data_IF_261288728953
#
_entry.id   IF_261288728953
#
_cell.length_a   1.000
_cell.length_b   1.000
_cell.length_c   1.000
_cell.angle_alpha   90.00
_cell.angle_beta   90.00
_cell.angle_gamma   90.00
#
_symmetry.space_group_name_H-M   'P 1'
#
loop_
_entity.id
_entity.type
_entity.pdbx_description
1 polymer ?
#
# COMPACT_ATOMS: atom_id res chain seq x y z
N UNK A 1 14.89 -10.61 1.95
CA UNK A 1 13.93 -11.00 1.94
C UNK A 1 12.97 -11.19 2.87
N UNK A 2 11.51 -10.42 3.03
CA UNK A 2 10.73 -10.38 4.06
C UNK A 2 9.83 -11.34 4.30
N UNK A 3 9.50 -12.30 5.01
CA UNK A 3 8.20 -12.96 4.97
C UNK A 3 7.17 -11.75 5.28
N UNK A 4 5.95 -11.88 5.29
CA UNK A 4 5.16 -11.66 5.98
C UNK A 4 3.90 -11.81 7.18
N UNK A 5 3.10 -11.34 7.65
CA UNK A 5 2.58 -11.83 9.01
C UNK A 5 2.10 -13.00 9.12
N UNK A 6 2.16 -14.11 7.88
CA UNK A 6 1.64 -14.93 8.06
C UNK A 6 2.98 -16.04 7.58
N UNK A 7 3.83 -15.84 7.45
CA UNK A 7 5.31 -16.73 7.59
C UNK A 7 5.34 -16.57 5.46
N UNK A 8 4.93 -15.95 4.93
CA UNK A 8 4.47 -15.98 3.52
C UNK A 8 5.74 -15.38 3.09
N UNK A 9 6.69 -15.22 2.26
CA UNK A 9 7.50 -14.87 0.99
C UNK A 9 6.20 -14.12 -0.17
N UNK A 10 6.19 -12.92 0.22
CA UNK A 10 5.38 -12.39 -1.18
C UNK A 10 6.19 -11.14 -1.51
N UNK A 11 5.78 -10.44 -3.00
CA UNK A 11 6.65 -9.33 -2.74
C UNK A 11 5.96 -7.92 -2.31
N UNK A 12 6.58 -7.15 -1.80
CA UNK A 12 6.69 -5.88 -1.05
C UNK A 12 7.11 -4.33 -1.73
N UNK A 13 6.18 -3.79 -0.98
CA UNK A 13 7.13 -2.42 -1.89
C UNK A 13 7.36 -1.21 -0.60
N UNK A 14 7.56 -0.79 -0.16
CA UNK A 14 8.07 0.32 1.01
C UNK A 14 7.45 1.66 0.20
N UNK A 15 6.48 2.14 1.25
CA UNK A 15 5.94 3.46 0.54
C UNK A 15 6.61 4.62 1.88
N UNK A 16 6.96 5.80 1.52
CA UNK A 16 8.43 6.43 2.18
C UNK A 16 7.49 8.38 2.52
N UNK A 17 7.57 8.46 3.57
CA UNK A 17 6.64 9.86 3.85
C UNK A 17 7.54 10.85 3.65
N UNK A 18 7.99 11.66 2.50
CA UNK A 18 9.18 12.52 2.26
C UNK A 18 8.55 13.69 2.91
N UNK A 19 7.11 13.93 2.89
CA UNK A 19 6.93 15.32 3.70
C UNK A 19 7.15 15.31 5.14
N UNK A 20 6.37 16.77 5.36
CA UNK A 20 6.63 17.25 7.01
C UNK A 20 5.35 17.11 7.82
N UNK A 21 4.34 15.92 7.20
CA UNK A 21 3.61 15.98 8.12
C UNK A 21 3.16 14.67 8.36
N UNK A 22 2.78 13.89 9.12
CA UNK A 22 1.83 12.46 8.72
C UNK A 22 0.96 12.58 7.90
N UNK A 23 0.83 11.66 7.10
CA UNK A 23 0.02 11.06 6.28
C UNK A 23 -0.50 10.12 6.67
N UNK A 24 -1.79 10.05 6.49
CA UNK A 24 -3.16 8.93 6.73
C UNK A 24 -3.80 8.37 5.01
N UNK A 25 -3.15 7.12 4.89
CA UNK A 25 -3.43 6.45 3.61
C UNK A 25 -4.73 5.92 3.36
N UNK A 26 -5.79 5.97 4.11
CA UNK A 26 -7.36 5.88 4.49
C UNK A 26 -7.58 6.16 2.84
N UNK A 27 -8.39 5.69 1.93
CA UNK A 27 -8.89 5.92 0.78
C UNK A 27 -7.77 6.24 -0.30
N UNK A 28 -6.17 6.16 0.17
CA UNK A 28 -5.66 6.20 -1.30
C UNK A 28 -5.52 4.61 -1.65
N UNK A 29 -5.03 4.99 -3.73
CA UNK A 29 -5.21 3.72 -3.88
C UNK A 29 -4.01 3.58 -4.17
N UNK A 30 -3.31 1.83 -4.70
CA UNK A 30 -2.27 1.60 -5.25
C UNK A 30 -2.76 0.52 -6.28
N UNK A 31 -1.70 0.64 -7.28
CA UNK A 31 -2.11 -0.32 -8.28
C UNK A 31 -1.21 -0.55 -9.09
N UNK A 32 -0.62 -1.61 -9.64
CA UNK A 32 0.56 -2.01 -10.76
C UNK A 32 -0.15 -1.85 -12.00
N UNK A 33 -1.25 -1.17 -12.69
CA UNK A 33 -1.95 -1.30 -14.12
C UNK A 33 -2.12 0.60 -14.18
N UNK A 34 -1.37 1.17 -14.64
CA UNK A 34 -1.93 2.19 -14.89
C UNK A 34 -3.16 2.55 -15.55
N UNK A 35 -3.86 1.81 -16.57
CA UNK A 35 -5.61 1.57 -16.56
C UNK A 35 -6.28 1.21 -15.62
N UNK A 36 -5.87 1.00 -14.69
CA UNK A 36 -6.50 0.69 -13.13
C UNK A 36 -5.93 1.02 -11.99
N UNK A 37 -5.95 2.43 -12.23
CA UNK A 37 -5.07 3.51 -10.73
C UNK A 37 -5.70 2.95 -9.77
N UNK A 38 -7.45 2.56 -9.56
CA UNK A 38 -7.78 2.63 -8.26
C UNK A 38 -7.84 1.01 -7.64
N UNK A 39 -7.12 0.39 -8.32
CA UNK A 39 -7.18 -1.02 -8.17
C UNK A 39 -7.23 -1.98 -6.55
N UNK A 40 -6.78 -0.86 -6.07
CA UNK A 40 -6.91 -1.52 -4.17
C UNK A 40 -6.85 -0.23 -3.77
N UNK A 41 -7.75 0.19 -3.03
CA UNK A 41 -8.03 1.35 -2.16
C UNK A 41 -8.10 0.72 -0.71
N UNK A 42 -6.72 1.51 0.16
CA UNK A 42 -6.81 1.32 1.69
C UNK A 42 -7.62 1.77 2.39
N UNK A 43 -8.67 0.34 2.90
CA UNK A 43 -10.08 0.49 3.05
C UNK A 43 -9.88 0.99 4.56
N UNK A 44 -8.91 1.37 5.72
CA UNK A 44 -8.92 2.20 6.45
C UNK A 44 -7.43 3.00 7.06
N UNK A 45 -7.25 3.63 7.99
CA UNK A 45 -6.40 4.66 8.48
C UNK A 45 -4.88 3.25 8.52
N UNK A 46 -3.92 4.24 7.93
CA UNK A 46 -2.49 3.99 7.87
C UNK A 46 -1.59 5.24 7.79
N UNK A 47 -1.11 5.20 9.14
CA UNK A 47 -0.87 6.81 9.30
C UNK A 47 1.11 6.31 8.61
N UNK A 48 2.00 7.08 8.00
CA UNK A 48 2.90 7.59 7.98
C UNK A 48 3.75 8.82 8.70
N UNK A 49 4.67 8.56 9.49
CA UNK A 49 4.93 10.06 9.79
C UNK A 49 5.88 10.64 8.91
N UNK A 50 6.06 11.69 9.47
CA UNK A 50 6.63 12.75 8.16
C UNK A 50 8.26 11.69 8.30
N UNK A 51 8.92 11.44 7.43
CA UNK A 51 10.13 11.00 7.43
C UNK A 51 10.28 9.06 7.56
N UNK A 52 9.10 8.96 7.99
CA UNK A 52 8.57 7.02 7.71
C UNK A 52 8.24 7.08 7.03
N UNK A 53 8.14 5.22 7.32
CA UNK A 53 7.70 4.13 5.97
C UNK A 53 7.20 3.08 6.17
N UNK A 54 6.39 2.50 5.63
CA UNK A 54 5.55 1.74 5.60
C UNK A 54 5.71 0.59 4.68
N UNK A 55 5.85 -0.88 5.11
CA UNK A 55 5.83 -2.09 3.89
C UNK A 55 4.28 -2.32 3.67
N UNK A 56 4.22 -2.60 2.12
CA UNK A 56 2.70 -2.58 2.09
C UNK A 56 3.14 -4.40 1.40
N UNK A 57 2.32 -5.41 1.47
CA UNK A 57 2.73 -6.78 0.86
C UNK A 57 1.80 -6.69 -0.59
N UNK A 58 2.37 -7.01 -1.41
CA UNK A 58 1.04 -7.60 -2.95
C UNK A 58 1.09 -9.02 -2.89
N UNK A 59 0.54 -9.00 -2.13
CA UNK A 59 -0.18 -11.11 -1.70
C UNK A 59 -1.67 -11.27 -2.20
N UNK A 60 -2.18 -10.15 -2.42
CA UNK A 60 -3.43 -10.71 -3.32
C UNK A 60 -4.79 -10.73 -2.04
N UNK A 61 -4.35 -11.00 -0.60
CA UNK A 61 -5.15 -10.84 0.09
C UNK A 61 -6.13 -10.16 0.72
N UNK A 62 -6.19 -8.81 0.27
CA UNK A 62 -6.88 -8.19 0.62
C UNK A 62 -7.18 -7.69 1.66
N UNK A 63 -6.21 -7.53 2.33
CA UNK A 63 -6.74 -6.53 4.14
C UNK A 63 -5.89 -5.46 4.27
N UNK A 64 -6.10 -4.79 5.78
CA UNK A 64 -5.38 -4.21 6.61
C UNK A 64 -5.71 -4.62 8.20
N UNK A 65 -4.85 -4.94 8.44
CA UNK A 65 -5.27 -5.72 9.98
C UNK A 65 -3.94 -5.14 10.89
N UNK A 66 -4.02 -4.54 11.67
CA UNK A 66 -2.68 -4.67 13.05
C UNK A 66 -1.78 -3.37 12.20
N UNK A 67 -2.49 -2.66 10.81
CA UNK A 67 -1.24 -1.38 10.67
C UNK A 67 -0.38 -2.39 9.35
N UNK A 68 -0.92 -3.49 8.88
CA UNK A 68 -0.12 -4.33 7.98
C UNK A 68 -1.03 -4.66 6.63
N UNK A 69 -0.37 -3.80 5.77
CA UNK A 69 -1.33 -4.06 4.49
C UNK A 69 -0.98 -5.20 3.48
N UNK A 70 -2.00 -5.39 2.96
CA UNK A 70 -1.67 -6.34 2.05
C UNK A 70 -2.74 -6.20 0.83
N UNK A 71 -2.46 -5.86 -0.60
CA UNK A 71 -2.95 -5.92 -1.60
C UNK A 71 -4.16 -7.17 -2.24
N UNK A 72 -5.00 -6.70 -2.83
CA UNK A 72 -5.82 -7.52 -3.77
C UNK A 72 -5.08 -8.08 -4.77
N UNK A 73 -3.56 -7.57 -5.03
CA UNK A 73 -3.16 -8.05 -6.37
C UNK A 73 -1.47 -8.75 -5.88
N UNK A 74 -1.20 -9.19 -6.99
CA UNK A 74 -0.06 -9.53 -6.72
C UNK A 74 1.12 -8.90 -8.09
N UNK A 75 2.13 -8.67 -7.90
CA UNK A 75 2.87 -7.87 -8.67
C UNK A 75 3.14 -8.11 -10.02
N UNK A 76 2.58 -7.79 -11.45
CA UNK A 76 2.75 -8.24 -12.41
C UNK A 76 3.44 -7.21 -13.26
N UNK A 77 3.68 -6.03 -12.76
CA UNK A 77 4.17 -4.89 -13.43
C UNK A 77 5.16 -4.54 -12.47
N UNK A 78 6.29 -3.98 -13.05
CA UNK A 78 7.16 -2.91 -12.21
C UNK A 78 6.84 -1.27 -12.08
N UNK A 79 6.16 -1.09 -12.30
CA UNK A 79 5.52 0.33 -12.98
C UNK A 79 4.27 0.23 -11.67
N UNK A 80 4.27 1.13 -10.79
CA UNK A 80 3.58 0.89 -9.17
C UNK A 80 3.11 2.74 -9.53
N UNK A 81 1.53 2.48 -9.27
CA UNK A 81 1.24 3.89 -8.79
C UNK A 81 0.49 4.17 -7.57
N UNK A 82 0.47 4.97 -6.93
CA UNK A 82 -0.08 5.67 -5.70
C UNK A 82 -0.81 6.96 -5.94
N UNK A 83 -2.18 6.48 -5.68
CA UNK A 83 -2.65 7.77 -5.95
C UNK A 83 -3.58 8.07 -4.32
N UNK A 84 -3.65 9.69 -4.62
CA UNK A 84 -4.33 10.39 -3.81
C UNK A 84 -6.19 9.82 -3.37
N UNK A 85 -6.77 10.22 -2.08
CA UNK A 85 -8.12 10.12 -1.96
C UNK A 85 -9.09 10.94 -3.60
N UNK A 86 -10.02 10.55 -4.15
CA UNK A 86 -11.00 11.42 -4.61
C UNK A 86 -11.10 12.13 -3.98
N UNK A 87 -11.30 13.88 -3.79
CA UNK A 87 -11.96 14.48 -3.16
C UNK A 87 -13.35 15.01 -4.33
N UNK A 88 -14.61 14.70 -3.36
CA UNK A 88 -15.74 14.76 -4.41
C UNK A 88 -16.29 16.22 -3.67
#
# INVERSE_FOLDING_TARGET
TYTDNYGEYEDWIELYNTGLNTVDLNGWALSDKANNPLKWIFPSSLNIPAGGVVVVYCSGRDELTGGIAHTNFKITSRALSLCTPINI
#
